data_IF_042843282408
#
_entry.id   IF_042843282408
#
_cell.length_a   1.000
_cell.length_b   1.000
_cell.length_c   1.000
_cell.angle_alpha   90.00
_cell.angle_beta   90.00
_cell.angle_gamma   90.00
#
_symmetry.space_group_name_H-M   'P 1'
#
loop_
_entity.id
_entity.type
_entity.pdbx_description
1 polymer ?
#
# COMPACT_ATOMS: atom_id res chain seq x y z
N UNK A 1 -25.19 -21.30 -22.85
CA UNK A 1 -23.63 -20.85 -23.72
C UNK A 1 -23.35 -19.55 -23.14
N UNK A 2 -23.14 -18.98 -22.49
CA UNK A 2 -22.28 -20.06 -21.07
C UNK A 2 -20.49 -19.95 -21.72
N UNK A 3 -19.54 -19.03 -21.94
CA UNK A 3 -18.31 -19.71 -21.30
C UNK A 3 -17.28 -19.17 -22.08
N UNK A 4 -16.74 -17.88 -22.40
CA UNK A 4 -15.68 -17.09 -23.15
C UNK A 4 -15.29 -15.63 -22.11
N UNK A 5 -16.26 -15.32 -20.90
CA UNK A 5 -15.87 -13.84 -20.27
C UNK A 5 -15.05 -14.44 -19.25
N UNK A 6 -15.06 -15.57 -18.79
CA UNK A 6 -15.01 -15.71 -17.20
C UNK A 6 -13.46 -16.06 -16.43
N UNK A 7 -12.85 -15.93 -17.17
CA UNK A 7 -11.12 -16.18 -16.89
C UNK A 7 -10.31 -15.05 -16.24
N UNK A 8 -10.74 -14.02 -16.94
CA UNK A 8 -9.99 -12.96 -16.31
C UNK A 8 -10.85 -11.92 -15.34
N UNK A 9 -11.80 -11.72 -15.27
CA UNK A 9 -13.05 -11.30 -14.00
C UNK A 9 -13.26 -11.81 -13.17
N UNK A 10 -13.04 -13.38 -13.08
CA UNK A 10 -13.10 -13.93 -11.70
C UNK A 10 -11.45 -13.75 -10.93
N UNK A 11 -10.36 -13.67 -11.59
CA UNK A 11 -9.25 -13.40 -10.98
C UNK A 11 -9.30 -12.03 -10.38
N UNK A 12 -9.73 -11.09 -11.22
CA UNK A 12 -10.16 -9.83 -10.51
C UNK A 12 -11.10 -9.65 -9.36
N UNK A 13 -12.12 -10.52 -9.24
CA UNK A 13 -13.40 -10.91 -8.41
C UNK A 13 -12.32 -11.29 -6.90
N UNK A 14 -11.37 -12.17 -7.59
CA UNK A 14 -10.99 -13.12 -6.26
C UNK A 14 -10.06 -11.92 -5.21
N UNK A 15 -9.40 -10.65 -6.18
CA UNK A 15 -8.32 -10.11 -5.87
C UNK A 15 -9.20 -9.21 -4.78
N UNK A 16 -10.44 -9.01 -5.26
CA UNK A 16 -11.37 -7.37 -4.59
C UNK A 16 -11.65 -8.36 -3.15
N UNK A 17 -12.28 -9.55 -3.44
CA UNK A 17 -12.71 -10.15 -2.01
C UNK A 17 -11.67 -10.20 -1.06
N UNK A 18 -10.00 -10.55 -1.46
CA UNK A 18 -8.92 -10.21 -0.75
C UNK A 18 -8.87 -9.67 -0.38
N UNK A 19 -8.60 -7.96 -0.86
CA UNK A 19 -8.74 -6.46 -0.72
C UNK A 19 -9.58 -6.44 0.68
N UNK A 20 -11.03 -6.90 0.42
CA UNK A 20 -11.93 -6.74 1.47
C UNK A 20 -11.78 -7.31 2.75
N UNK A 21 -11.10 -8.55 2.07
CA UNK A 21 -10.39 -9.18 4.49
C UNK A 21 -10.03 -8.39 4.87
N UNK A 22 -8.48 -7.83 4.20
CA UNK A 22 -7.44 -7.24 4.82
C UNK A 22 -8.16 -5.85 5.93
N UNK A 23 -9.12 -4.95 4.65
CA UNK A 23 -9.94 -3.99 5.24
C UNK A 23 -10.79 -4.64 6.27
N UNK A 24 -11.35 -5.38 6.17
CA UNK A 24 -12.09 -6.02 7.59
C UNK A 24 -11.09 -6.07 8.46
N UNK A 25 -9.87 -6.92 8.20
CA UNK A 25 -8.41 -6.98 9.08
C UNK A 25 -7.91 -5.80 10.05
N UNK A 26 -8.30 -4.55 9.09
CA UNK A 26 -7.45 -3.91 9.68
C UNK A 26 -8.71 -2.64 10.20
N UNK A 27 -9.75 -2.62 9.89
CA UNK A 27 -11.12 -2.29 10.93
C UNK A 27 -11.01 -3.08 12.17
N UNK A 28 -10.54 -4.20 12.05
CA UNK A 28 -10.76 -4.89 13.47
C UNK A 28 -9.43 -4.99 14.95
N UNK A 29 -8.14 -4.87 14.16
CA UNK A 29 -6.90 -4.26 14.10
C UNK A 29 -7.36 -2.81 15.25
N UNK A 30 -7.96 -2.09 14.53
CA UNK A 30 -7.97 -0.38 15.23
C UNK A 30 -8.87 -0.60 15.81
N UNK A 31 -9.99 -1.52 15.97
CA UNK A 31 -10.47 -1.40 17.09
C UNK A 31 -10.52 -1.88 18.29
N UNK A 32 -9.02 -2.68 18.46
CA UNK A 32 -8.91 -3.81 19.37
C UNK A 32 -7.64 -2.74 20.21
N UNK A 33 -8.13 -2.48 21.51
CA UNK A 33 -6.86 -1.53 22.62
C UNK A 33 -5.50 -2.13 22.71
N UNK A 34 -5.50 -3.19 22.43
CA UNK A 34 -4.34 -4.43 22.86
C UNK A 34 -3.30 -3.72 21.75
N UNK A 35 -3.73 -3.40 20.71
CA UNK A 35 -2.18 -3.42 19.15
C UNK A 35 -1.98 -1.81 19.28
N UNK A 36 -2.30 -0.77 20.61
CA UNK A 36 -2.09 0.83 20.30
C UNK A 36 -0.77 1.14 19.85
N UNK A 37 0.03 0.03 20.22
CA UNK A 37 1.50 0.56 20.42
C UNK A 37 2.32 -0.06 19.07
N UNK A 38 1.30 -0.86 18.57
CA UNK A 38 1.86 -1.56 17.24
C UNK A 38 0.79 -1.35 16.10
N UNK A 39 0.06 -0.31 16.47
CA UNK A 39 -1.30 -0.26 15.14
C UNK A 39 -0.58 0.78 14.25
N UNK A 40 0.48 1.98 14.59
CA UNK A 40 1.05 2.67 13.29
C UNK A 40 1.80 1.49 12.51
N UNK A 41 2.13 0.55 13.03
CA UNK A 41 3.70 -0.35 11.96
C UNK A 41 2.53 -1.32 11.10
N UNK A 42 1.53 -2.02 12.23
CA UNK A 42 0.32 -2.89 11.32
C UNK A 42 -0.25 -2.26 10.73
N UNK A 43 -0.79 -0.87 10.66
CA UNK A 43 -1.36 -0.12 9.44
C UNK A 43 -0.47 0.28 8.11
N UNK A 44 0.89 0.01 8.63
CA UNK A 44 1.84 0.99 7.54
C UNK A 44 1.92 -0.34 6.37
N UNK A 45 2.33 -1.51 7.33
CA UNK A 45 2.36 -2.82 6.23
C UNK A 45 1.48 -3.21 5.72
N UNK A 46 -0.15 -3.57 6.36
CA UNK A 46 -1.47 -3.59 6.08
C UNK A 46 -1.69 -2.57 4.70
N UNK A 47 -1.56 -1.16 4.72
CA UNK A 47 -1.74 -0.20 3.52
C UNK A 47 -0.90 -0.49 2.37
N UNK A 48 0.46 -1.62 2.98
CA UNK A 48 1.92 -1.11 1.85
C UNK A 48 1.34 -3.03 0.69
N UNK A 49 0.56 -3.77 1.50
CA UNK A 49 0.21 -4.80 1.17
C UNK A 49 -0.45 -4.25 0.03
N UNK A 50 -2.30 -3.94 0.23
CA UNK A 50 -2.94 -3.28 -0.12
C UNK A 50 -2.68 -2.73 -1.93
N UNK A 51 -1.76 -1.67 -1.08
CA UNK A 51 -1.53 -0.83 -2.70
C UNK A 51 -0.64 -1.56 -3.58
N UNK A 52 0.45 -2.70 -2.88
CA UNK A 52 0.89 -3.65 -3.74
C UNK A 52 0.03 -4.34 -4.64
N UNK A 53 -0.99 -5.01 -3.71
CA UNK A 53 -2.03 -6.00 -4.63
C UNK A 53 -2.93 -4.70 -5.31
N UNK A 54 -2.93 -3.56 -5.33
CA UNK A 54 -4.28 -2.52 -6.74
C UNK A 54 -2.97 -2.68 -7.38
N UNK A 55 -1.39 -2.49 -7.40
CA UNK A 55 -1.11 -1.79 -8.48
C UNK A 55 -0.58 -3.20 -9.39
N UNK A 56 -0.17 -4.23 -8.24
CA UNK A 56 -0.17 -5.94 -9.39
C UNK A 56 -1.08 -5.95 -10.34
N UNK A 57 -2.27 -5.45 -9.67
CA UNK A 57 -3.51 -6.62 -10.50
C UNK A 57 -4.48 -6.01 -11.12
N UNK A 58 -4.97 -4.76 -10.34
CA UNK A 58 -5.71 -3.43 -11.17
C UNK A 58 -4.89 -2.44 -12.11
N UNK A 59 -4.31 -2.03 -11.37
CA UNK A 59 -3.09 -1.41 -12.76
C UNK A 59 -2.51 -2.48 -13.85
N UNK A 60 -2.72 -3.57 -13.92
CA UNK A 60 -2.32 -4.53 -14.58
C UNK A 60 -0.92 -4.83 -14.87
N UNK A 61 -0.04 -4.17 -14.20
CA UNK A 61 1.74 -4.28 -14.17
C UNK A 61 2.06 -5.80 -14.10
N UNK A 62 1.66 -6.77 -13.94
CA UNK A 62 1.12 -8.35 -13.70
C UNK A 62 1.75 -8.71 -15.01
N UNK A 63 0.67 -8.30 -15.76
CA UNK A 63 0.09 -8.70 -17.10
C UNK A 63 0.71 -7.85 -18.33
N UNK A 64 1.15 -6.64 -17.98
CA UNK A 64 2.00 -5.60 -18.92
C UNK A 64 3.37 -5.84 -18.41
N UNK A 65 4.01 -4.98 -19.84
CA UNK A 65 5.38 -4.83 -20.24
C UNK A 65 6.11 -4.19 -18.96
N UNK A 66 7.68 -4.49 -18.34
CA UNK A 66 8.25 -4.03 -17.35
C UNK A 66 8.23 -2.40 -17.52
N UNK A 67 7.71 -1.91 -18.50
CA UNK A 67 8.07 -0.48 -18.39
C UNK A 67 6.94 0.54 -18.26
N UNK A 68 6.03 0.20 -17.86
CA UNK A 68 5.33 0.19 -16.93
C UNK A 68 4.86 0.42 -15.42
N UNK A 69 6.12 -0.70 -15.23
CA UNK A 69 6.36 -0.66 -13.54
C UNK A 69 7.00 0.15 -13.58
N UNK A 70 7.65 0.28 -14.38
CA UNK A 70 9.18 1.46 -13.96
C UNK A 70 8.47 3.11 -14.43
N UNK A 71 7.30 3.56 -14.98
CA UNK A 71 6.56 4.30 -15.18
C UNK A 71 5.70 5.04 -13.98
N UNK A 72 5.68 3.63 -13.33
CA UNK A 72 4.95 3.85 -11.82
C UNK A 72 5.95 3.92 -10.17
N UNK A 73 6.98 3.49 -10.53
CA UNK A 73 8.10 2.79 -9.41
C UNK A 73 8.88 4.36 -9.90
N UNK A 74 8.94 5.19 -10.88
CA UNK A 74 9.75 6.10 -10.82
C UNK A 74 9.39 7.31 -9.53
N UNK A 75 7.99 7.57 -10.15
CA UNK A 75 7.55 8.57 -9.14
C UNK A 75 7.26 7.84 -8.12
N UNK A 76 6.68 6.92 -7.64
CA UNK A 76 6.83 6.38 -6.41
C UNK A 76 7.91 6.36 -5.85
N UNK A 77 9.17 6.04 -5.84
CA UNK A 77 10.22 5.96 -4.87
C UNK A 77 10.56 7.48 -5.05
N UNK A 78 10.56 8.36 -6.14
CA UNK A 78 10.79 9.48 -5.77
C UNK A 78 9.68 10.34 -4.59
N UNK A 79 8.97 10.27 -4.79
CA UNK A 79 7.93 10.60 -3.55
C UNK A 79 8.26 10.36 -2.39
N UNK A 80 8.67 8.81 -2.38
CA UNK A 80 9.08 8.00 -0.55
C UNK A 80 10.32 9.05 -0.52
N UNK A 81 11.48 9.44 -1.04
CA UNK A 81 12.80 9.73 -0.98
C UNK A 81 12.55 11.42 -0.71
N UNK A 82 11.37 12.19 -1.55
CA UNK A 82 11.16 13.12 -0.61
C UNK A 82 10.65 13.49 0.65
N UNK A 83 8.68 12.36 0.96
CA UNK A 83 9.34 12.61 2.10
C UNK A 83 9.82 12.14 3.31
N UNK A 84 10.90 10.81 3.07
CA UNK A 84 11.83 10.70 3.73
C UNK A 84 12.57 11.99 4.23
N UNK A 85 13.43 12.58 3.16
CA UNK A 85 14.47 13.82 3.34
C UNK A 85 13.38 14.83 4.28
N UNK A 86 12.21 15.15 3.69
CA UNK A 86 11.37 16.06 4.85
C UNK A 86 11.25 15.41 6.16
N UNK A 87 11.06 14.38 6.61
CA UNK A 87 11.13 13.73 7.64
C UNK A 87 12.37 13.79 8.63
N UNK A 88 13.67 13.83 8.18
CA UNK A 88 14.58 14.15 8.07
C UNK A 88 15.21 15.71 8.70
N UNK A 89 14.79 16.55 7.16
CA UNK A 89 15.10 17.41 8.01
C UNK A 89 14.48 17.76 9.08
N UNK A 90 12.85 17.89 8.88
CA UNK A 90 12.20 18.40 9.79
C UNK A 90 12.11 17.96 11.23
N UNK A 91 13.44 16.49 11.73
CA UNK A 91 12.95 15.82 12.58
C UNK A 91 14.45 15.86 13.39
N UNK A 92 15.40 16.31 12.54
CA UNK A 92 16.57 16.83 12.45
C UNK A 92 16.97 18.36 13.09
N UNK A 93 16.02 19.29 11.98
CA UNK A 93 15.81 21.22 12.55
C UNK A 93 14.88 21.51 14.01
N UNK A 94 13.96 20.79 14.39
CA UNK A 94 13.18 20.05 15.16
C UNK A 94 14.41 19.92 16.48
N UNK A 95 15.10 19.17 16.50
CA UNK A 95 15.76 18.16 17.48
C UNK A 95 17.31 19.69 17.75
N UNK A 96 17.16 20.00 16.68
CA UNK A 96 18.58 21.08 16.42
C UNK A 96 17.71 22.65 17.30
N UNK A 97 16.55 22.59 17.09
CA UNK A 97 15.69 24.38 18.00
C UNK A 97 14.77 23.99 19.35
N UNK A 98 14.63 22.55 19.55
CA UNK A 98 13.96 22.46 20.67
C UNK A 98 15.21 21.92 21.59
N UNK A 99 16.35 22.34 21.90
CA UNK A 99 17.27 22.34 23.11
C UNK A 99 17.00 23.28 23.95
N UNK A 100 16.26 22.14 24.79
CA UNK A 100 16.37 21.92 26.33
C UNK A 100 15.95 20.55 27.04
#
# INVERSE_FOLDING_TARGET
MSEQAHATTATYLRIAAILVMITLIEVGVFYVPTFQALLVPILLVLSAVKFTLVVMFYMHLKFDNRFFAFLFGGPLLLGVAVVVSLLFIFYGAVRLRTGT
#
